data_IF_455683940681
#
_entry.id   IF_455683940681
#
_cell.length_a   1.000
_cell.length_b   1.000
_cell.length_c   1.000
_cell.angle_alpha   90.00
_cell.angle_beta   90.00
_cell.angle_gamma   90.00
#
_symmetry.space_group_name_H-M   'P 1'
#
loop_
_entity.id
_entity.type
_entity.pdbx_description
1 polymer ?
#
# COMPACT_ATOMS: atom_id res chain seq x y z
N UNK A 1 -49.89 49.44 17.43
CA UNK A 1 -48.16 49.56 17.65
C UNK A 1 -47.76 48.07 18.33
N UNK A 2 -48.95 47.03 17.97
CA UNK A 2 -48.26 45.66 18.51
C UNK A 2 -48.11 45.08 17.17
N UNK A 3 -48.40 44.80 16.12
CA UNK A 3 -48.25 44.08 15.23
C UNK A 3 -46.85 43.84 14.52
N UNK A 4 -45.94 45.44 15.46
CA UNK A 4 -44.64 45.90 14.40
C UNK A 4 -43.42 44.76 15.03
N UNK A 5 -44.10 44.34 16.20
CA UNK A 5 -43.25 43.39 17.50
C UNK A 5 -43.11 42.06 17.24
N UNK A 6 -44.03 41.73 16.80
CA UNK A 6 -44.11 40.11 16.07
C UNK A 6 -43.04 40.06 15.24
N UNK A 7 -43.09 40.92 13.88
CA UNK A 7 -42.69 40.73 13.07
C UNK A 7 -40.81 40.68 13.14
N UNK A 8 -40.60 41.36 13.92
CA UNK A 8 -38.75 41.76 14.80
C UNK A 8 -38.40 40.80 15.17
N UNK A 9 -39.53 40.00 16.24
CA UNK A 9 -39.20 38.87 16.79
C UNK A 9 -38.85 37.61 15.80
N UNK A 10 -39.93 37.69 14.69
CA UNK A 10 -39.64 36.43 13.89
C UNK A 10 -38.29 36.95 12.76
N UNK A 11 -37.68 38.03 12.83
CA UNK A 11 -36.23 38.22 12.11
C UNK A 11 -35.41 37.71 12.82
N UNK A 12 -35.63 37.92 14.50
CA UNK A 12 -34.62 37.42 15.38
C UNK A 12 -34.28 35.98 15.63
N UNK A 13 -35.56 35.06 15.33
CA UNK A 13 -35.82 33.70 15.45
C UNK A 13 -35.46 32.94 13.89
N UNK A 14 -35.18 33.94 13.10
CA UNK A 14 -34.69 33.41 12.01
C UNK A 14 -33.40 32.87 11.86
N UNK A 15 -31.67 33.44 12.82
CA UNK A 15 -31.26 32.95 13.21
C UNK A 15 -30.84 31.91 14.35
N UNK A 16 -31.76 30.93 14.19
CA UNK A 16 -31.83 29.87 14.63
C UNK A 16 -30.08 29.18 14.26
N UNK A 17 -28.92 29.21 14.92
CA UNK A 17 -28.09 28.36 14.48
C UNK A 17 -28.07 27.25 13.92
N UNK A 18 -27.56 27.38 12.61
CA UNK A 18 -27.38 26.03 12.29
C UNK A 18 -25.91 25.73 12.98
N UNK A 19 -26.31 24.83 13.75
CA UNK A 19 -24.79 23.82 14.73
C UNK A 19 -24.22 23.72 13.69
N UNK A 20 -23.19 23.99 13.21
CA UNK A 20 -22.52 23.63 12.07
C UNK A 20 -22.61 22.30 11.88
N UNK A 21 -22.76 21.57 10.75
CA UNK A 21 -22.72 20.10 10.59
C UNK A 21 -21.38 19.52 11.11
N UNK A 22 -21.63 18.50 11.58
CA UNK A 22 -19.86 17.65 12.09
C UNK A 22 -19.13 17.51 11.18
N UNK A 23 -17.93 17.83 11.14
CA UNK A 23 -17.44 17.65 9.60
C UNK A 23 -16.31 16.83 9.63
N UNK A 24 -16.37 15.56 8.94
CA UNK A 24 -15.17 14.66 8.82
C UNK A 24 -14.33 14.93 8.00
N UNK A 25 -13.16 15.56 8.17
CA UNK A 25 -11.69 15.89 7.09
C UNK A 25 -11.48 14.51 6.99
N UNK A 26 -11.01 15.05 5.79
CA UNK A 26 -10.54 13.67 4.85
C UNK A 26 -11.13 12.18 5.01
N UNK A 27 -12.56 12.50 5.68
CA UNK A 27 -12.91 10.84 6.10
C UNK A 27 -13.11 9.99 4.79
N UNK A 28 -13.71 10.28 3.47
CA UNK A 28 -13.88 9.35 2.13
C UNK A 28 -12.17 9.02 1.68
N UNK A 29 -11.41 10.08 1.76
CA UNK A 29 -10.16 10.06 1.50
C UNK A 29 -9.22 8.55 2.29
N UNK A 30 -9.72 9.16 3.59
CA UNK A 30 -9.07 7.83 4.19
C UNK A 30 -9.66 6.26 4.77
N UNK A 31 -10.78 6.15 4.04
CA UNK A 31 -11.82 4.91 3.77
C UNK A 31 -11.24 4.67 2.78
N UNK A 32 -11.22 5.21 1.65
CA UNK A 32 -10.65 4.47 0.49
C UNK A 32 -9.17 4.24 0.47
N UNK A 33 -8.44 4.77 0.77
CA UNK A 33 -7.02 4.63 1.18
C UNK A 33 -6.53 3.26 2.46
N UNK A 34 -7.76 3.14 3.01
CA UNK A 34 -7.55 2.41 4.22
C UNK A 34 -8.11 1.07 3.80
N UNK A 35 -9.11 1.00 2.63
CA UNK A 35 -9.49 -0.18 1.73
C UNK A 35 -8.54 -0.80 1.14
N UNK A 36 -7.75 0.12 0.22
CA UNK A 36 -6.83 -0.57 -0.76
C UNK A 36 -5.55 -0.93 0.64
N UNK A 37 -5.17 -0.59 1.59
CA UNK A 37 -4.51 -1.04 2.13
C UNK A 37 -4.39 -2.56 3.27
N UNK A 38 -5.48 -2.38 3.39
CA UNK A 38 -6.43 -3.49 4.03
C UNK A 38 -6.30 -5.04 2.80
N UNK A 39 -6.55 -4.42 2.10
CA UNK A 39 -6.64 -5.79 0.53
C UNK A 39 -5.49 -6.00 0.65
N UNK A 40 -4.35 -4.89 0.10
CA UNK A 40 -3.08 -5.34 0.11
C UNK A 40 -2.71 -6.25 1.47
N UNK A 41 -2.89 -5.91 2.67
CA UNK A 41 -2.62 -7.07 3.74
C UNK A 41 -3.05 -8.23 3.67
N UNK A 42 -4.18 -7.73 3.19
CA UNK A 42 -4.96 -9.41 3.03
C UNK A 42 -4.09 -9.99 2.07
N UNK A 43 -3.89 -10.05 0.61
CA UNK A 43 -3.44 -10.85 -0.71
C UNK A 43 -2.11 -11.07 -0.13
N UNK A 44 -1.23 -9.86 0.75
CA UNK A 44 0.33 -10.54 0.92
C UNK A 44 0.51 -11.57 1.73
N UNK A 45 -0.93 -11.77 2.97
CA UNK A 45 -0.82 -12.61 3.85
C UNK A 45 -1.36 -14.05 3.63
N UNK A 46 -2.42 -13.95 3.15
CA UNK A 46 -3.66 -14.90 3.14
C UNK A 46 -2.96 -15.65 1.38
N UNK A 47 -2.64 -15.02 0.78
CA UNK A 47 -2.41 -15.51 -1.04
C UNK A 47 -0.91 -15.32 -1.34
N UNK A 48 -0.33 -15.20 -0.42
CA UNK A 48 1.59 -15.03 -0.71
C UNK A 48 2.33 -15.96 -2.19
N UNK A 49 1.95 -16.95 -1.46
CA UNK A 49 2.00 -18.16 -2.32
C UNK A 49 1.72 -18.60 -3.82
N UNK A 50 0.12 -17.95 -4.40
CA UNK A 50 -0.25 -17.81 -5.55
C UNK A 50 -0.12 -16.79 -6.46
N UNK A 51 0.97 -15.51 -5.93
CA UNK A 51 1.17 -14.38 -6.80
C UNK A 51 2.14 -14.33 -7.27
N UNK A 52 2.20 -13.81 -8.45
CA UNK A 52 3.32 -13.24 -9.35
C UNK A 52 4.74 -12.48 -8.65
N UNK A 53 5.54 -13.12 -8.58
CA UNK A 53 6.52 -12.17 -8.36
C UNK A 53 6.99 -10.39 -7.90
N UNK A 54 6.23 -10.38 -9.44
CA UNK A 54 5.96 -8.78 -9.48
C UNK A 54 5.15 -8.16 -8.70
N UNK A 55 4.03 -8.89 -8.34
CA UNK A 55 2.44 -8.23 -7.86
C UNK A 55 3.17 -8.76 -6.30
N UNK A 56 3.89 -9.28 -5.43
CA UNK A 56 4.19 -10.04 -4.23
C UNK A 56 5.29 -8.50 -4.37
N UNK A 57 6.38 -8.45 -4.85
CA UNK A 57 7.10 -7.54 -4.88
C UNK A 57 6.11 -5.95 -4.64
N UNK A 58 5.64 -5.37 -5.73
CA UNK A 58 4.62 -4.41 -5.26
C UNK A 58 3.69 -3.94 -4.05
N UNK A 59 2.73 -5.13 -3.98
CA UNK A 59 2.35 -5.27 -2.30
C UNK A 59 3.09 -4.98 -1.52
N UNK A 60 4.29 -5.48 -1.22
CA UNK A 60 5.38 -5.44 -0.15
C UNK A 60 5.55 -3.82 0.19
N UNK A 61 6.27 -3.14 -1.03
CA UNK A 61 6.36 -1.39 -1.65
C UNK A 61 5.50 -0.82 -1.22
N UNK A 62 4.17 -1.68 -1.35
CA UNK A 62 2.40 -0.37 -0.36
C UNK A 62 2.63 -0.46 0.88
N UNK A 63 2.98 -1.52 1.39
CA UNK A 63 2.80 -1.62 2.96
C UNK A 63 4.34 -1.60 3.88
N UNK A 64 5.48 -1.34 3.49
CA UNK A 64 6.65 -1.13 3.94
C UNK A 64 7.14 -0.09 3.33
N UNK A 65 7.27 0.04 1.89
CA UNK A 65 7.59 1.65 1.24
C UNK A 65 8.74 0.98 0.44
N UNK A 66 9.67 1.91 -0.63
CA UNK A 66 10.75 1.60 -1.14
C UNK A 66 11.97 1.53 0.40
N UNK A 67 12.62 0.28 -0.49
CA UNK A 67 13.82 0.45 0.65
C UNK A 67 13.54 -0.17 1.52
N UNK A 68 12.40 -0.05 1.89
CA UNK A 68 11.49 -0.98 3.45
C UNK A 68 11.25 -2.22 3.31
N UNK A 69 11.07 -2.85 4.68
CA UNK A 69 11.17 -4.52 5.04
C UNK A 69 10.71 -4.59 6.00
N UNK A 70 10.75 -5.86 6.77
CA UNK A 70 10.06 -5.53 7.89
C UNK A 70 9.29 -6.78 8.14
N UNK A 71 8.37 -6.77 9.34
CA UNK A 71 6.92 -7.81 9.51
C UNK A 71 5.78 -6.84 9.71
N UNK A 72 4.84 -7.02 9.47
CA UNK A 72 3.65 -6.48 9.78
C UNK A 72 3.36 -6.52 11.20
N UNK A 73 3.87 -7.22 12.00
CA UNK A 73 3.83 -7.34 13.51
C UNK A 73 4.79 -5.90 13.91
N UNK A 74 6.07 -6.19 13.59
CA UNK A 74 6.49 -4.57 13.89
C UNK A 74 6.32 -3.01 13.21
N UNK A 75 5.95 -3.54 11.91
CA UNK A 75 5.06 -2.45 11.44
C UNK A 75 3.88 -1.49 12.13
N UNK A 76 3.08 -2.82 12.98
CA UNK A 76 1.74 -1.78 13.38
C UNK A 76 2.16 -1.67 14.91
N UNK A 77 3.56 -1.79 15.31
CA UNK A 77 3.87 -1.91 16.95
C UNK A 77 4.31 -0.43 17.08
N UNK A 78 4.90 0.36 15.87
CA UNK A 78 5.93 1.48 16.53
C UNK A 78 5.54 2.40 14.99
N UNK A 79 5.48 3.42 14.90
CA UNK A 79 5.50 4.75 14.37
C UNK A 79 7.32 4.60 13.67
N UNK A 80 7.69 4.51 12.22
CA UNK A 80 8.43 4.56 11.85
C UNK A 80 9.72 5.41 12.25
N UNK A 81 11.11 5.29 13.16
CA UNK A 81 12.13 5.85 13.23
C UNK A 81 12.50 7.08 12.85
N UNK A 82 12.43 6.72 11.62
CA UNK A 82 12.37 8.26 10.31
C UNK A 82 11.22 9.53 10.99
N UNK A 83 10.69 8.93 11.19
CA UNK A 83 9.65 10.59 12.10
C UNK A 83 9.79 11.27 13.21
N UNK A 84 11.28 10.22 13.60
CA UNK A 84 11.49 10.55 15.37
C UNK A 84 13.17 11.63 15.14
N UNK A 85 13.72 11.09 13.63
CA UNK A 85 14.75 11.75 13.61
C UNK A 85 14.92 13.73 13.58
N UNK A 86 15.43 14.12 13.26
CA UNK A 86 15.62 15.81 13.12
C UNK A 86 15.56 16.09 11.17
N UNK A 87 14.28 16.75 10.97
CA UNK A 87 13.94 16.72 9.49
C UNK A 87 13.28 15.67 9.19
N UNK A 88 11.59 15.29 10.12
CA UNK A 88 10.45 14.87 9.99
C UNK A 88 9.72 15.84 9.71
N UNK A 89 10.14 16.91 8.13
CA UNK A 89 9.59 18.35 7.69
C UNK A 89 7.97 17.47 7.27
N UNK A 90 7.14 18.11 7.48
CA UNK A 90 5.68 17.55 6.80
C UNK A 90 5.97 17.93 5.07
N UNK A 91 6.47 19.15 5.06
CA UNK A 91 6.31 19.50 3.29
C UNK A 91 7.08 19.07 2.71
N UNK A 92 8.48 18.37 3.20
CA UNK A 92 9.47 17.27 2.65
C UNK A 92 8.39 15.99 2.43
N UNK A 93 8.03 15.17 3.87
CA UNK A 93 7.93 14.05 3.84
C UNK A 93 6.05 14.15 3.00
N UNK A 94 4.88 14.91 2.66
CA UNK A 94 4.39 14.83 2.46
C UNK A 94 3.68 15.64 0.90
N UNK A 95 4.51 16.50 0.67
CA UNK A 95 4.59 17.57 -0.02
C UNK A 95 5.44 17.90 -1.39
N UNK A 96 6.86 17.64 -0.91
CA UNK A 96 7.28 17.94 -1.79
C UNK A 96 7.87 16.60 -2.59
N UNK A 97 8.99 16.47 -3.99
CA UNK A 97 9.26 15.81 -4.28
C UNK A 97 10.26 14.88 -3.58
N UNK A 98 10.70 13.72 -3.95
CA UNK A 98 11.45 13.21 -3.89
C UNK A 98 12.85 13.49 -4.10
N UNK A 99 14.28 14.16 -3.43
CA UNK A 99 14.96 14.57 -4.02
C UNK A 99 16.23 13.46 -4.03
N UNK A 100 16.89 13.17 -4.91
CA UNK A 100 18.15 11.82 -4.54
C UNK A 100 19.32 12.42 -4.83
N UNK A 101 19.65 14.17 -5.32
CA UNK A 101 20.59 14.32 -5.56
C UNK A 101 21.16 15.70 -4.60
N UNK A 102 21.25 16.45 -3.21
CA UNK A 102 21.69 17.48 -2.92
C UNK A 102 22.30 17.23 -1.61
N UNK A 103 23.13 18.14 -1.11
CA UNK A 103 23.96 18.44 -0.15
C UNK A 103 23.54 17.57 1.24
N UNK A 104 22.49 17.56 1.54
CA UNK A 104 21.49 16.84 2.66
C UNK A 104 21.58 15.54 2.31
N UNK A 105 20.93 14.64 3.06
CA UNK A 105 21.03 13.04 2.88
C UNK A 105 20.12 12.79 2.48
N UNK A 106 19.58 11.73 1.57
CA UNK A 106 18.30 11.64 0.98
C UNK A 106 17.17 11.76 1.57
N UNK A 107 16.27 12.34 1.32
CA UNK A 107 15.07 12.30 2.08
C UNK A 107 14.51 10.76 2.46
N UNK A 108 14.10 10.35 4.10
CA UNK A 108 13.64 8.93 4.09
C UNK A 108 12.38 8.96 3.22
N UNK A 109 11.48 9.87 3.14
CA UNK A 109 10.23 9.53 3.11
C UNK A 109 9.75 11.07 2.09
N UNK A 110 9.10 10.63 1.67
CA UNK A 110 8.23 11.08 0.20
C UNK A 110 6.97 10.78 -0.16
N UNK A 111 6.03 12.09 -0.24
CA UNK A 111 4.64 11.45 -1.02
C UNK A 111 4.75 10.52 -1.94
N UNK A 112 4.08 9.44 -1.58
CA UNK A 112 4.02 8.02 -2.22
C UNK A 112 5.06 7.36 -2.16
N UNK A 113 4.95 7.47 -1.28
CA UNK A 113 6.66 5.92 -0.33
C UNK A 113 6.00 4.93 -0.08
N UNK A 114 4.68 4.72 0.16
CA UNK A 114 3.88 3.54 1.38
C UNK A 114 2.43 4.08 0.81
N UNK A 115 1.55 3.58 1.33
CA UNK A 115 -0.10 3.57 1.68
C UNK A 115 0.16 4.02 3.11
N UNK A 116 0.57 2.96 4.25
CA UNK A 116 0.89 3.50 6.09
C UNK A 116 1.14 5.32 5.76
N UNK A 117 2.52 5.51 4.84
CA UNK A 117 3.05 6.86 4.95
C UNK A 117 1.77 7.98 4.16
N UNK A 118 1.34 7.55 3.48
CA UNK A 118 0.28 8.46 3.07
C UNK A 118 -1.20 8.93 4.01
N UNK A 119 -1.29 7.45 4.28
CA UNK A 119 -2.43 7.69 5.80
C UNK A 119 -1.41 8.45 6.97
N UNK A 120 -0.05 8.69 7.25
CA UNK A 120 0.03 9.56 8.24
C UNK A 120 -0.35 11.43 7.94
N UNK A 121 0.42 11.36 6.69
CA UNK A 121 0.58 12.64 6.03
C UNK A 121 -0.75 13.02 6.07
N UNK A 122 -2.04 12.15 5.49
CA UNK A 122 -3.77 12.42 5.44
C UNK A 122 -3.95 12.82 6.70
N UNK A 123 -4.18 12.18 7.56
CA UNK A 123 -4.24 11.72 8.98
C UNK A 123 -3.87 12.04 10.51
N UNK A 124 -2.83 12.79 10.22
CA UNK A 124 -1.98 13.82 11.04
C UNK A 124 -2.83 14.98 11.51
N UNK A 125 -2.98 16.02 12.15
CA UNK A 125 -3.22 17.09 12.72
C UNK A 125 -2.20 17.95 12.34
N UNK A 126 -2.37 19.01 11.50
CA UNK A 126 -1.05 20.05 10.71
C UNK A 126 -1.16 21.00 11.81
N UNK A 127 -0.27 22.23 11.65
CA UNK A 127 0.08 23.21 12.67
C UNK A 127 -0.98 23.74 13.42
N UNK A 128 -0.78 23.62 14.64
CA UNK A 128 -1.40 24.41 15.43
C UNK A 128 -2.74 23.55 15.93
N UNK A 129 -2.16 22.22 15.46
CA UNK A 129 -4.01 20.84 15.53
C UNK A 129 -4.95 21.35 14.53
N UNK A 130 -4.47 22.17 13.75
CA UNK A 130 -5.63 22.32 12.11
C UNK A 130 -6.07 20.71 11.63
N UNK A 131 -6.65 20.44 11.49
CA UNK A 131 -8.49 21.45 11.35
C UNK A 131 -9.10 21.02 12.84
N UNK A 132 -8.63 19.96 13.37
CA UNK A 132 -9.57 20.08 14.67
C UNK A 132 -9.33 21.11 15.78
N UNK A 133 -8.21 22.19 15.82
CA UNK A 133 -8.30 23.47 16.34
C UNK A 133 -9.29 24.70 16.06
N UNK A 134 -9.14 24.85 14.85
CA UNK A 134 -10.04 25.58 14.19
C UNK A 134 -11.33 26.02 14.38
N UNK A 135 -12.02 25.16 15.20
CA UNK A 135 -13.39 25.39 15.61
C UNK A 135 -13.76 26.22 16.38
N UNK A 136 -13.91 27.72 15.83
CA UNK A 136 -14.29 28.85 16.85
C UNK A 136 -15.70 28.72 17.00
N UNK A 137 -15.99 28.41 18.56
CA UNK A 137 -17.56 28.40 18.78
C UNK A 137 -18.42 26.70 18.28
N UNK A 138 -18.03 25.87 19.02
CA UNK A 138 -19.04 24.94 19.06
C UNK A 138 -19.06 23.62 18.36
N UNK A 139 -18.18 22.58 17.77
CA UNK A 139 -18.27 21.52 17.31
C UNK A 139 -17.16 20.31 17.92
N UNK A 140 -17.19 20.42 19.14
CA UNK A 140 -16.87 18.91 20.18
C UNK A 140 -16.50 17.60 19.20
N UNK A 141 -17.76 17.68 18.19
CA UNK A 141 -17.31 16.17 17.53
C UNK A 141 -17.41 16.16 16.01
N UNK A 142 -16.18 17.27 15.45
CA UNK A 142 -15.23 17.58 14.34
C UNK A 142 -14.05 16.42 14.34
N UNK A 143 -14.14 15.37 13.37
CA UNK A 143 -13.18 14.50 12.95
C UNK A 143 -12.32 14.49 11.87
N UNK A 144 -11.25 14.00 12.11
CA UNK A 144 -10.19 13.91 10.79
C UNK A 144 -10.14 12.66 10.74
N UNK A 145 -10.16 11.78 9.61
CA UNK A 145 -9.89 10.62 9.53
C UNK A 145 -11.19 10.03 9.86
N UNK A 146 -11.89 10.29 10.26
CA UNK A 146 -12.99 9.50 11.41
C UNK A 146 -12.51 9.50 12.69
N UNK A 147 -11.79 10.16 13.18
CA UNK A 147 -10.64 9.92 14.61
C UNK A 147 -11.22 11.81 15.54
N UNK A 148 -11.96 11.72 16.81
CA UNK A 148 -11.74 12.92 17.35
C UNK A 148 -10.39 12.94 17.96
N UNK A 149 -10.06 14.68 18.47
CA UNK A 149 -8.74 15.27 18.50
C UNK A 149 -8.30 14.62 19.42
N UNK A 150 -8.39 13.82 20.61
CA UNK A 150 -8.32 13.41 21.98
C UNK A 150 -7.31 11.69 20.99
N UNK A 151 -8.31 11.27 20.44
CA UNK A 151 -7.68 10.03 19.98
C UNK A 151 -6.58 10.39 18.55
N UNK A 152 -6.01 11.70 18.08
CA UNK A 152 -5.04 12.07 17.69
C UNK A 152 -3.99 13.10 18.40
N UNK A 153 -4.32 12.79 19.69
CA UNK A 153 -2.80 12.94 20.74
C UNK A 153 -3.53 14.36 21.11
N UNK A 154 -4.31 15.17 20.89
CA UNK A 154 -4.96 16.19 21.96
C UNK A 154 -4.03 17.63 21.36
N UNK A 155 -4.59 18.65 22.55
CA UNK A 155 -3.76 19.87 22.48
C UNK A 155 -4.05 20.82 21.94
N UNK A 156 -3.00 21.51 21.49
CA UNK A 156 -2.91 22.83 20.14
C UNK A 156 -1.74 22.37 19.61
N UNK A 157 -0.77 21.51 19.31
CA UNK A 157 0.19 21.38 18.96
C UNK A 157 -0.47 20.14 17.10
N UNK A 158 0.97 20.04 16.45
CA UNK A 158 0.75 19.45 15.25
C UNK A 158 1.80 19.39 14.55
N UNK A 159 1.92 18.59 13.29
CA UNK A 159 2.72 18.22 12.63
C UNK A 159 2.87 19.33 11.04
N UNK A 160 3.66 20.33 11.21
CA UNK A 160 4.29 21.08 10.27
C UNK A 160 5.71 21.09 9.44
N UNK A 161 5.84 22.11 8.58
CA UNK A 161 7.06 22.42 7.95
C UNK A 161 7.55 23.25 9.04
N UNK A 162 9.14 23.24 9.04
CA UNK A 162 10.13 23.84 9.30
C UNK A 162 10.06 25.21 8.81
N UNK A 163 10.04 26.43 9.75
CA UNK A 163 10.27 27.73 9.55
C UNK A 163 11.33 28.47 10.15
N UNK A 164 11.93 29.48 9.60
CA UNK A 164 12.56 30.49 10.24
C UNK A 164 11.64 31.76 10.14
N UNK A 165 12.08 32.15 11.85
CA UNK A 165 11.45 33.33 12.21
C UNK A 165 12.72 34.16 12.52
N UNK A 166 12.70 35.64 12.26
CA UNK A 166 13.39 36.60 12.92
C UNK A 166 13.10 37.35 13.98
N UNK A 167 13.84 36.34 14.77
CA UNK A 167 13.36 36.64 16.88
C UNK A 167 14.03 38.28 17.17
N UNK A 168 12.95 38.67 17.10
CA UNK A 168 13.71 40.22 17.68
C UNK A 168 14.57 40.78 18.85
N UNK A 169 13.93 39.77 19.61
CA UNK A 169 14.54 39.83 21.14
C UNK A 169 16.32 39.16 20.78
N UNK A 170 16.38 38.03 19.98
CA UNK A 170 18.17 37.47 20.38
C UNK A 170 18.91 38.50 18.69
N UNK A 171 17.69 38.86 18.04
CA UNK A 171 18.41 39.75 17.02
C UNK A 171 18.85 38.78 15.83
N UNK A 172 18.48 37.15 16.31
CA UNK A 172 18.81 36.11 15.17
C UNK A 172 17.55 35.39 14.33
N UNK A 173 17.90 34.21 13.29
CA UNK A 173 17.42 33.87 13.07
C UNK A 173 16.90 32.92 13.78
N UNK A 174 15.75 31.93 13.95
CA UNK A 174 15.08 30.97 14.77
C UNK A 174 14.72 29.99 13.78
N UNK A 175 14.83 28.97 13.94
CA UNK A 175 14.24 27.94 13.68
C UNK A 175 12.57 27.42 14.26
N UNK A 176 11.73 27.79 13.88
CA UNK A 176 10.40 26.83 14.82
C UNK A 176 9.64 25.49 13.57
N UNK A 177 9.55 24.60 14.68
CA UNK A 177 9.35 23.09 13.84
C UNK A 177 8.02 22.55 14.96
N UNK A 178 6.93 22.70 14.55
CA UNK A 178 6.13 21.84 14.61
C UNK A 178 5.98 20.66 14.39
N UNK A 179 6.87 19.69 15.20
CA UNK A 179 7.07 18.32 14.95
C UNK A 179 5.98 17.53 15.06
N UNK A 180 4.79 17.30 16.28
CA UNK A 180 3.91 16.99 16.71
C UNK A 180 3.77 15.46 16.79
N UNK A 181 5.07 15.06 17.90
CA UNK A 181 5.67 13.55 17.39
C UNK A 181 4.34 12.91 18.37
N UNK A 182 3.45 13.28 19.51
CA UNK A 182 2.32 12.91 20.11
C UNK A 182 1.11 12.68 19.26
N UNK A 183 0.67 13.65 18.17
CA UNK A 183 0.48 13.65 16.93
C UNK A 183 0.19 12.58 15.93
N UNK A 184 1.62 12.57 15.30
CA UNK A 184 2.41 11.72 14.49
C UNK A 184 1.98 10.22 15.42
N UNK A 185 2.72 9.58 16.21
CA UNK A 185 2.55 8.49 17.52
C UNK A 185 1.28 8.06 17.54
N UNK A 186 -0.19 8.92 18.12
CA UNK A 186 -1.79 8.73 18.12
C UNK A 186 -2.20 8.21 16.65
N UNK A 187 -1.88 9.17 15.80
CA UNK A 187 -2.09 9.00 14.18
C UNK A 187 -1.92 7.48 13.94
N UNK A 188 -0.71 7.18 14.02
CA UNK A 188 0.17 5.48 13.49
C UNK A 188 -1.05 4.43 13.99
N UNK A 189 -1.07 4.70 15.87
CA UNK A 189 -1.72 3.76 16.40
C UNK A 189 -3.02 3.65 16.28
N UNK A 190 -3.98 4.64 16.13
CA UNK A 190 -5.39 5.29 16.08
C UNK A 190 -6.09 4.91 14.79
N UNK A 191 -5.16 4.88 14.04
CA UNK A 191 -5.63 5.27 12.24
C UNK A 191 -4.75 4.36 11.61
N UNK A 192 -3.65 4.41 10.88
CA UNK A 192 -2.55 3.76 10.07
C UNK A 192 -2.68 2.11 10.60
N UNK A 193 -2.19 1.62 12.08
CA UNK A 193 -2.26 0.62 12.47
C UNK A 193 -3.22 0.15 12.33
N UNK A 194 -4.58 0.58 12.29
CA UNK A 194 -6.09 0.11 12.16
C UNK A 194 -6.48 -0.64 10.33
N UNK A 195 -6.22 0.13 9.70
CA UNK A 195 -5.91 -0.67 8.09
C UNK A 195 -4.69 -1.45 7.87
N UNK A 196 -4.09 -1.86 9.05
CA UNK A 196 -3.20 -3.18 8.41
C UNK A 196 -3.44 -4.33 9.08
N UNK A 197 -4.84 -4.07 9.71
CA UNK A 197 -5.07 -5.47 9.82
C UNK A 197 -5.45 -6.52 8.80
N UNK A 198 -5.50 -5.98 7.73
CA UNK A 198 -5.84 -6.94 6.24
C UNK A 198 -7.59 -6.76 6.43
N UNK A 199 -8.21 -6.89 5.51
CA UNK A 199 -9.26 -7.24 5.24
C UNK A 199 -9.32 -8.29 3.75
N UNK A 200 -9.95 -8.59 3.57
CA UNK A 200 -10.95 -9.10 2.26
C UNK A 200 -11.61 -8.55 1.80
N UNK A 201 -11.02 -7.88 0.64
CA UNK A 201 -11.58 -6.79 -0.33
C UNK A 201 -11.09 -6.89 -1.29
N UNK A 202 -11.88 -6.44 -2.71
CA UNK A 202 -10.85 -6.73 -3.94
C UNK A 202 -10.48 -5.34 -4.11
N UNK A 203 -9.07 -6.21 -4.44
CA UNK A 203 -8.25 -5.10 -4.37
C UNK A 203 -7.57 -4.13 -5.39
N UNK A 204 -8.55 -4.49 -6.86
CA UNK A 204 -8.51 -3.58 -8.18
C UNK A 204 -9.34 -2.78 -7.91
N UNK A 205 -10.53 -2.89 -7.81
CA UNK A 205 -11.77 -2.10 -7.41
C UNK A 205 -11.13 -0.90 -5.82
N UNK A 206 -10.54 -1.07 -4.98
CA UNK A 206 -10.01 -0.68 -4.26
C UNK A 206 -8.91 0.51 -5.14
N UNK A 207 -7.93 0.05 -5.31
CA UNK A 207 -7.01 0.76 -5.88
C UNK A 207 -7.92 1.89 -7.26
N UNK A 208 -8.74 1.44 -7.70
CA UNK A 208 -8.99 2.18 -8.72
C UNK A 208 -10.13 3.42 -8.31
N UNK A 209 -10.81 3.10 -7.21
CA UNK A 209 -11.86 3.79 -6.54
C UNK A 209 -10.86 5.21 -5.40
N UNK A 210 -9.40 4.39 -5.32
CA UNK A 210 -8.52 5.08 -4.55
C UNK A 210 -8.26 6.38 -5.76
N UNK A 211 -7.73 5.96 -6.90
CA UNK A 211 -6.98 6.61 -7.62
C UNK A 211 -8.16 7.73 -8.15
N UNK A 212 -9.44 6.93 -8.71
CA UNK A 212 -10.35 8.25 -8.98
C UNK A 212 -10.66 9.18 -8.37
N UNK A 213 -10.23 9.51 -6.74
CA UNK A 213 -10.51 10.45 -5.96
C UNK A 213 -8.99 11.26 -6.61
N UNK A 214 -8.47 10.89 -6.86
CA UNK A 214 -7.15 12.01 -6.42
C UNK A 214 -7.39 13.04 -7.45
N UNK A 215 -7.19 14.20 -7.13
CA UNK A 215 -7.80 15.63 -8.25
C UNK A 215 -6.03 15.87 -8.71
N UNK A 216 -5.93 16.14 -9.84
CA UNK A 216 -5.15 16.60 -10.29
C UNK A 216 -4.78 17.88 -10.95
N UNK A 217 -3.48 18.31 -10.33
CA UNK A 217 -3.45 19.87 -9.89
C UNK A 217 -2.36 20.42 -11.10
N UNK A 218 -2.52 20.65 -12.33
CA UNK A 218 -1.95 21.18 -13.61
C UNK A 218 -1.19 22.83 -13.22
N UNK A 219 -1.37 23.51 -12.73
CA UNK A 219 -1.70 24.91 -12.57
C UNK A 219 -0.01 25.14 -12.16
N UNK A 220 0.59 24.34 -11.68
CA UNK A 220 2.29 24.37 -11.60
C UNK A 220 2.91 24.28 -12.59
N UNK A 221 4.09 25.54 -13.29
CA UNK A 221 4.27 24.93 -14.47
C UNK A 221 5.63 24.12 -14.34
N UNK A 222 5.67 24.07 -13.13
CA UNK A 222 7.33 23.32 -12.84
C UNK A 222 6.69 22.03 -13.07
N UNK A 223 5.43 21.03 -12.70
CA UNK A 223 5.27 20.29 -12.18
C UNK A 223 3.49 19.58 -12.58
N UNK A 224 3.12 19.67 -13.63
CA UNK A 224 1.98 19.84 -14.31
C UNK A 224 1.17 18.96 -14.39
N UNK A 225 1.69 17.67 -13.96
CA UNK A 225 1.29 16.33 -13.69
C UNK A 225 1.26 15.98 -12.34
N UNK A 226 1.09 16.83 -10.93
CA UNK A 226 1.29 16.15 -9.38
C UNK A 226 -0.36 16.13 -9.46
N UNK A 227 -0.71 15.38 -8.67
CA UNK A 227 -2.27 14.76 -8.26
C UNK A 227 -1.98 15.12 -6.30
N UNK A 228 -3.18 15.49 -6.13
CA UNK A 228 -3.56 15.49 -4.90
C UNK A 228 -4.76 14.59 -3.67
N UNK A 229 -3.98 13.90 -3.06
CA UNK A 229 -5.64 13.73 -1.75
C UNK A 229 -5.38 14.51 -0.75
N UNK A 230 -6.50 14.65 -0.26
CA UNK A 230 -7.12 15.21 0.72
C UNK A 230 -7.22 16.94 1.09
N UNK A 231 -8.01 17.38 1.69
CA UNK A 231 -8.12 19.42 2.09
C UNK A 231 -7.47 19.78 2.96
N UNK A 232 -7.47 21.15 2.74
CA UNK A 232 -6.94 22.21 2.77
C UNK A 232 -7.19 23.92 1.94
N UNK A 233 -6.33 24.74 2.61
CA UNK A 233 -5.95 25.99 2.09
C UNK A 233 -4.92 25.69 0.86
N UNK A 234 -5.69 26.05 -0.28
CA UNK A 234 -4.10 25.27 -1.60
C UNK A 234 -3.86 26.80 -2.75
N UNK A 235 -3.91 27.80 -2.01
CA UNK A 235 -3.17 29.40 -2.31
C UNK A 235 -1.87 28.36 -2.44
N UNK A 236 -0.73 27.79 -1.97
CA UNK A 236 -0.03 27.53 -1.76
C UNK A 236 0.40 25.50 -1.96
N UNK A 237 1.00 25.50 -3.03
CA UNK A 237 1.22 24.01 -3.45
C UNK A 237 1.65 22.83 -3.20
N UNK A 238 2.20 23.47 -1.52
CA UNK A 238 2.71 22.28 -0.57
C UNK A 238 1.85 21.69 0.30
N UNK A 239 1.94 20.56 0.39
CA UNK A 239 1.38 19.74 1.79
C UNK A 239 2.01 20.16 3.09
N UNK A 240 2.03 21.22 3.47
CA UNK A 240 3.15 21.39 4.73
C UNK A 240 2.55 21.47 5.97
N UNK A 241 0.90 21.16 6.27
CA UNK A 241 0.27 21.10 7.53
C UNK A 241 -0.10 22.18 8.15
N UNK A 242 0.13 23.72 7.15
CA UNK A 242 -0.29 25.20 7.50
C UNK A 242 -1.87 25.20 6.78
N UNK A 243 -3.15 24.82 7.80
CA UNK A 243 -4.33 24.89 7.01
C UNK A 243 -4.56 23.26 5.82
N UNK A 244 -3.61 22.72 5.84
CA UNK A 244 -4.09 21.70 5.24
C UNK A 244 -2.91 20.24 5.42
N UNK A 245 -4.21 19.39 5.61
CA UNK A 245 -4.01 17.83 5.42
C UNK A 245 -4.14 16.76 4.03
N UNK A 246 -3.11 17.03 3.94
CA UNK A 246 -2.75 16.29 2.50
C UNK A 246 -1.81 15.43 1.62
N UNK A 247 -1.54 14.87 0.81
CA UNK A 247 -0.31 14.14 0.11
C UNK A 247 -0.20 14.44 -1.34
N UNK A 248 0.40 14.71 -1.65
CA UNK A 248 1.01 15.55 -2.82
C UNK A 248 1.64 14.45 -3.73
N UNK A 249 1.28 14.06 -4.78
CA UNK A 249 2.20 12.99 -5.35
C UNK A 249 2.59 13.55 -6.99
N UNK A 250 3.77 12.86 -7.65
CA UNK A 250 4.39 13.45 -8.48
C UNK A 250 4.69 12.19 -9.02
N UNK A 251 3.63 11.60 -9.99
CA UNK A 251 3.78 9.78 -10.71
C UNK A 251 4.66 9.91 -11.81
N UNK A 252 4.85 11.04 -12.23
CA UNK A 252 5.82 11.18 -13.56
C UNK A 252 7.09 11.69 -13.28
N UNK A 253 7.26 11.95 -12.17
CA UNK A 253 8.72 12.40 -11.94
C UNK A 253 9.57 11.10 -11.97
N UNK A 254 10.42 10.87 -12.36
CA UNK A 254 11.89 9.81 -12.63
C UNK A 254 12.41 9.43 -11.67
N UNK A 255 12.54 10.58 -10.48
CA UNK A 255 13.18 10.26 -9.36
C UNK A 255 12.02 10.24 -8.24
N UNK A 256 10.78 10.34 -8.42
CA UNK A 256 9.89 10.63 -7.26
C UNK A 256 8.87 8.85 -7.08
N UNK A 257 9.69 8.03 -6.73
CA UNK A 257 8.54 6.73 -7.02
C UNK A 257 7.18 6.71 -6.71
N UNK A 258 6.10 6.15 -6.40
CA UNK A 258 4.80 6.51 -6.09
C UNK A 258 4.12 4.83 -6.30
N UNK A 259 4.30 4.35 -5.71
CA UNK A 259 3.15 2.99 -4.80
C UNK A 259 2.15 2.65 -5.60
N UNK A 260 1.46 3.36 -5.82
CA UNK A 260 0.20 2.77 -6.43
C UNK A 260 0.09 2.48 -8.12
N UNK A 261 1.44 3.77 -8.78
CA UNK A 261 1.60 3.20 -10.30
C UNK A 261 1.91 1.70 -10.08
N UNK A 262 3.13 1.85 -9.33
CA UNK A 262 3.71 0.37 -9.23
C UNK A 262 2.99 -0.91 -8.89
N UNK A 263 1.98 -0.70 -7.94
CA UNK A 263 1.05 -1.52 -7.56
C UNK A 263 -0.40 -1.69 -8.77
N UNK A 264 -0.65 -0.37 -9.61
CA UNK A 264 -1.70 -0.76 -10.37
C UNK A 264 -0.79 -1.68 -12.22
N UNK A 265 0.41 -1.40 -12.38
CA UNK A 265 1.02 -2.17 -13.32
C UNK A 265 1.15 -3.09 -12.74
N UNK A 266 2.02 -3.62 -11.66
CA UNK A 266 1.96 -4.91 -11.15
C UNK A 266 0.73 -5.74 -10.73
N UNK A 267 -0.64 -5.52 -10.87
CA UNK A 267 -1.69 -5.79 -10.70
C UNK A 267 -2.44 -6.44 -12.73
N UNK A 268 -1.75 -5.89 -13.30
CA UNK A 268 -1.93 -5.74 -14.82
C UNK A 268 -1.15 -7.27 -15.23
N UNK A 269 0.34 -7.00 -14.79
CA UNK A 269 0.96 -7.65 -15.08
C UNK A 269 0.93 -9.49 -14.44
N UNK A 270 0.61 -8.97 -13.40
CA UNK A 270 -0.36 -10.89 -12.77
C UNK A 270 -1.37 -10.95 -13.60
N UNK A 271 -1.90 -10.73 -14.18
CA UNK A 271 -3.29 -10.86 -14.93
C UNK A 271 -2.93 -11.49 -16.12
N UNK A 272 -1.99 -11.11 -16.56
CA UNK A 272 -1.03 -11.54 -17.85
C UNK A 272 -0.29 -13.14 -18.05
N UNK A 273 0.27 -12.94 -16.38
CA UNK A 273 1.06 -14.31 -16.00
C UNK A 273 -0.12 -15.50 -15.59
N UNK A 274 -0.75 -14.72 -15.06
CA UNK A 274 -1.93 -15.98 -14.62
C UNK A 274 -2.23 -16.83 -15.70
N UNK A 275 -2.88 -15.60 -16.79
CA UNK A 275 -3.62 -16.17 -17.86
C UNK A 275 -2.75 -17.33 -18.61
N UNK A 276 -1.78 -16.82 -18.82
CA UNK A 276 -0.69 -18.07 -19.62
C UNK A 276 0.04 -19.24 -18.91
N UNK A 277 -0.14 -19.26 -17.21
CA UNK A 277 -0.20 -19.99 -16.40
C UNK A 277 -1.10 -21.37 -16.55
N UNK A 278 -2.63 -20.60 -16.46
CA UNK A 278 -3.88 -21.35 -17.05
C UNK A 278 -3.67 -21.92 -18.54
N UNK A 279 -3.51 -21.48 -19.72
CA UNK A 279 -3.64 -21.65 -20.80
C UNK A 279 -2.35 -22.94 -21.20
N UNK A 280 -1.26 -22.87 -20.29
CA UNK A 280 -0.35 -23.70 -20.38
C UNK A 280 -0.44 -24.71 -19.65
N UNK A 281 -1.46 -24.75 -18.52
CA UNK A 281 -1.19 -26.05 -17.59
C UNK A 281 -2.69 -26.60 -18.36
N UNK A 282 -3.94 -26.08 -19.29
CA UNK A 282 -4.65 -26.75 -20.28
C UNK A 282 -4.07 -27.27 -21.28
N UNK A 283 -2.77 -26.91 -21.97
CA UNK A 283 -2.13 -27.23 -23.13
C UNK A 283 -1.01 -28.96 -22.45
N UNK A 284 -1.01 -28.40 -21.40
CA UNK A 284 -0.29 -29.85 -20.37
C UNK A 284 -1.48 -31.12 -20.26
N UNK A 285 -2.69 -30.13 -19.42
CA UNK A 285 -3.61 -31.51 -19.62
C UNK A 285 -3.89 -31.94 -20.35
N UNK A 286 -4.50 -30.90 -21.87
CA UNK A 286 -4.66 -31.98 -22.96
C UNK A 286 -3.73 -32.83 -23.71
N UNK A 287 -2.41 -32.88 -23.79
CA UNK A 287 -1.04 -33.36 -24.21
C UNK A 287 -1.14 -34.52 -23.66
N UNK A 288 -1.40 -34.78 -21.36
CA UNK A 288 -1.62 -35.70 -20.76
C UNK A 288 -2.35 -36.58 -21.35
N UNK A 289 -3.76 -36.03 -21.54
CA UNK A 289 -4.91 -37.04 -22.05
C UNK A 289 -4.76 -37.57 -23.47
N UNK A 290 -3.62 -36.99 -24.72
CA UNK A 290 -3.68 -37.52 -25.85
C UNK A 290 -2.55 -38.89 -25.55
N UNK A 291 -1.48 -38.45 -24.62
CA UNK A 291 -0.59 -39.16 -24.84
C UNK A 291 -1.08 -40.68 -23.82
N UNK A 292 -1.98 -40.74 -23.48
CA UNK A 292 -2.48 -41.97 -22.64
C UNK A 292 -3.15 -42.58 -23.50
N UNK A 293 -4.08 -42.01 -24.38
CA UNK A 293 -5.02 -42.61 -25.14
C UNK A 293 -4.31 -43.01 -26.45
N UNK A 294 -2.91 -42.44 -26.69
CA UNK A 294 -2.32 -43.02 -27.84
C UNK A 294 -1.16 -44.36 -27.03
N UNK A 295 -1.06 -44.69 -25.64
CA UNK A 295 -0.30 -45.94 -25.37
C UNK A 295 -1.79 -46.66 -24.83
N UNK A 296 -3.26 -46.40 -24.51
CA UNK A 296 -3.83 -47.17 -24.72
C UNK A 296 -4.39 -47.99 -26.38
N UNK A 297 -3.74 -47.06 -27.36
CA UNK A 297 -4.59 -47.38 -29.15
C UNK A 297 -3.19 -48.41 -28.98
N UNK A 298 -1.77 -48.32 -28.85
CA UNK A 298 -0.74 -48.58 -29.23
C UNK A 298 -0.98 -50.58 -28.81
N UNK A 299 -1.97 -50.38 -27.16
CA UNK A 299 -1.67 -51.64 -26.79
C UNK A 299 -2.86 -52.61 -27.02
N UNK A 300 -3.97 -51.88 -27.99
CA UNK A 300 -4.68 -52.72 -28.32
C UNK A 300 -4.26 -53.05 -29.96
N UNK A 301 -3.32 -52.80 -30.54
CA UNK A 301 -2.72 -52.98 -31.91
C UNK A 301 -1.78 -54.20 -31.57
N UNK A 302 -1.00 -54.39 -30.38
CA UNK A 302 -0.56 -55.07 -30.43
C UNK A 302 -0.99 -56.68 -30.45
N UNK A 303 -1.13 -57.32 -31.43
CA UNK A 303 -1.42 -58.24 -31.98
C UNK A 303 -2.22 -59.40 -31.17
N UNK A 304 -2.67 -60.55 -31.27
CA UNK A 304 -3.31 -61.79 -30.99
C UNK A 304 -1.80 -62.19 -31.02
N UNK A 305 -1.46 -63.51 -30.10
CA UNK A 305 -0.06 -64.45 -30.74
C UNK A 305 -0.77 -65.31 -31.63
N UNK A 306 -0.61 -65.63 -32.57
CA UNK A 306 0.12 -66.33 -33.15
C UNK A 306 0.84 -67.61 -32.56
N UNK A 307 -0.16 -68.39 -32.22
CA UNK A 307 0.29 -69.69 -31.59
C UNK A 307 0.59 -70.77 -32.97
N UNK A 308 2.19 -70.88 -33.58
CA UNK A 308 2.52 -72.16 -34.31
C UNK A 308 3.90 -72.26 -33.97
N UNK A 309 4.41 -72.71 -33.13
CA UNK A 309 5.54 -73.20 -32.45
C UNK A 309 5.57 -74.73 -33.17
N UNK A 310 6.27 -75.12 -34.20
CA UNK A 310 6.92 -76.63 -34.29
C UNK A 310 8.49 -76.38 -33.78
N UNK A 311 8.98 -76.84 -33.05
CA UNK A 311 10.29 -77.30 -32.35
C UNK A 311 11.85 -77.87 -33.55
N UNK A 312 12.51 -76.75 -33.34
CA UNK A 312 13.96 -77.13 -32.95
C UNK A 312 14.94 -76.19 -33.97
N UNK A 313 16.34 -75.68 -32.37
CA UNK A 313 17.51 -75.23 -32.82
C UNK A 313 17.90 -74.59 -33.73
N UNK A 314 18.59 -74.00 -34.03
CA UNK A 314 19.81 -73.49 -33.08
C UNK A 314 20.95 -72.09 -32.97
N UNK A 315 21.58 -71.92 -32.03
CA UNK A 315 22.81 -70.81 -32.09
C UNK A 315 22.48 -69.38 -32.00
N UNK A 316 22.79 -68.87 -30.74
CA UNK A 316 23.75 -67.81 -30.47
C UNK A 316 24.01 -66.64 -31.20
N UNK A 317 23.03 -65.40 -31.06
CA UNK A 317 24.07 -64.09 -30.91
C UNK A 317 23.96 -63.06 -29.96
N UNK A 318 24.88 -62.92 -29.18
CA UNK A 318 25.15 -62.04 -27.61
C UNK A 318 25.14 -60.42 -28.06
N UNK A 319 23.58 -60.10 -28.59
CA UNK A 319 23.76 -58.73 -28.48
C UNK A 319 21.82 -57.70 -27.88
N UNK A 320 21.28 -58.95 -27.46
CA UNK A 320 20.06 -58.14 -26.99
C UNK A 320 19.87 -58.25 -25.40
N UNK A 321 20.58 -58.68 -24.39
CA UNK A 321 20.82 -58.39 -23.35
C UNK A 321 20.84 -57.23 -22.39
N UNK A 322 20.94 -56.25 -23.10
CA UNK A 322 21.58 -55.05 -22.59
C UNK A 322 20.31 -53.99 -22.60
N UNK A 323 19.60 -54.56 -23.13
CA UNK A 323 17.99 -53.42 -23.36
C UNK A 323 16.58 -53.45 -22.32
N UNK A 324 16.84 -54.51 -21.07
CA UNK A 324 15.82 -55.72 -20.78
C UNK A 324 16.14 -55.21 -19.39
N UNK A 325 16.50 -54.33 -18.83
CA UNK A 325 16.91 -54.10 -17.25
C UNK A 325 16.34 -52.39 -16.60
N UNK A 326 16.04 -51.69 -17.27
CA UNK A 326 15.52 -50.70 -17.04
C UNK A 326 14.24 -50.45 -16.71
N UNK A 327 13.38 -50.86 -16.95
CA UNK A 327 11.95 -50.82 -16.35
C UNK A 327 11.35 -52.22 -16.03
N UNK A 328 11.02 -52.11 -14.65
CA UNK A 328 10.25 -52.31 -13.50
C UNK A 328 10.38 -52.44 -12.74
N UNK A 329 10.81 -51.92 -11.44
CA UNK A 329 10.08 -51.83 -9.76
C UNK A 329 9.94 -51.04 -8.94
N UNK A 330 9.27 -50.55 -8.57
CA UNK A 330 8.70 -49.65 -7.43
C UNK A 330 10.12 -49.04 -5.99
N UNK A 331 9.84 -48.13 -5.50
CA UNK A 331 9.42 -47.63 -4.35
C UNK A 331 9.31 -46.22 -4.35
N UNK A 332 8.44 -45.44 -3.12
CA UNK A 332 8.26 -44.60 -2.80
C UNK A 332 9.54 -43.99 -2.02
N UNK A 333 10.01 -43.07 -1.98
CA UNK A 333 10.79 -41.72 -1.03
C UNK A 333 10.33 -40.54 -1.20
N UNK A 334 9.44 -40.58 -0.29
CA UNK A 334 9.23 -38.84 0.57
C UNK A 334 10.20 -38.36 0.51
N UNK A 335 10.50 -37.17 -0.07
CA UNK A 335 11.48 -36.52 0.53
C UNK A 335 11.27 -35.64 2.00
N UNK A 336 12.35 -35.89 3.11
CA UNK A 336 12.18 -34.76 4.31
C UNK A 336 12.96 -33.45 3.91
N UNK A 337 12.03 -32.57 4.36
CA UNK A 337 12.13 -31.45 4.60
C UNK A 337 13.04 -31.27 5.57
N UNK A 338 14.19 -30.67 5.18
CA UNK A 338 15.81 -30.29 5.98
C UNK A 338 16.44 -29.61 5.56
N UNK A 339 15.68 -27.97 6.04
CA UNK A 339 16.71 -27.02 6.64
C UNK A 339 16.00 -26.07 7.78
N UNK A 340 17.03 -26.47 8.40
CA UNK A 340 16.55 -25.35 9.49
C UNK A 340 17.76 -25.66 10.52
N UNK A 341 18.00 -24.30 10.72
CA UNK A 341 19.18 -23.69 11.67
C UNK A 341 20.53 -23.64 11.00
N UNK A 342 21.50 -22.07 11.10
CA UNK A 342 22.36 -22.03 11.34
C UNK A 342 22.36 -20.11 11.85
N UNK A 343 22.64 -20.58 13.38
CA UNK A 343 23.32 -19.74 14.01
C UNK A 343 24.29 -19.30 14.47
N UNK A 344 25.00 -17.46 14.09
CA UNK A 344 25.88 -17.38 14.63
C UNK A 344 27.68 -17.59 14.92
N UNK A 345 28.41 -16.92 14.02
CA UNK A 345 29.33 -16.73 14.62
C UNK A 345 30.30 -15.25 14.84
N UNK A 346 31.15 -14.78 15.81
CA UNK A 346 31.51 -13.51 15.90
C UNK A 346 32.63 -13.05 15.28
N UNK A 347 32.86 -12.34 14.63
CA UNK A 347 34.54 -11.58 14.93
C UNK A 347 34.22 -10.34 15.03
#
# INVERSE_FOLDING_TARGET
>A
MMKLWVVVCFLFMGKICAYGAEKNHNGVEHDLLCKVLKAVVYKLVKEESTLSEPLKKALKQTIFGYGGGGTLEELKKSLPGDYKKEGADRGQFCGQQHETSGYYDAQPRWAGHSAPHDMVCLCTTGEKGWPLNESVVGMENDRLCGQLKDALGGGKDGWGSQKSSWDKTSRNVVTLHDKGENQLEATWQNVTGKCLDGKQEDLRDALKNFINKLVNRPQDTSNPNRYRLGEGDFSEPVCNGNKKVCVMYYPNSTETKTWWVDLETALIEDAEIQKQREEEERRRQQEDSQSKNSAQAAALTSGHPTTNQTERQQNDNITDTIRKLNLTRSSSIILPSSWLLNVVFLF
#
